data_IF_288713704870
#
_entry.id   IF_288713704870
#
_cell.length_a   1.000
_cell.length_b   1.000
_cell.length_c   1.000
_cell.angle_alpha   90.00
_cell.angle_beta   90.00
_cell.angle_gamma   90.00
#
_symmetry.space_group_name_H-M   'P 1'
#
loop_
_entity.id
_entity.type
_entity.pdbx_description
1 polymer ?
#
# COMPACT_ATOMS: atom_id res chain seq x y z
N UNK A 1 -26.49 4.02 -12.12
CA UNK A 1 -26.76 2.69 -10.64
C UNK A 1 -25.21 1.86 -11.06
N UNK A 2 -25.72 1.25 -12.39
CA UNK A 2 -24.68 0.10 -13.09
C UNK A 2 -23.13 0.89 -13.18
N UNK A 3 -22.72 2.34 -13.46
CA UNK A 3 -21.41 2.88 -13.58
C UNK A 3 -21.06 3.07 -12.30
N UNK A 4 -22.07 3.56 -11.09
CA UNK A 4 -21.63 3.27 -9.94
C UNK A 4 -21.03 1.78 -9.61
N UNK A 5 -21.56 0.77 -9.84
CA UNK A 5 -21.22 -0.22 -9.23
C UNK A 5 -19.81 -0.79 -10.03
N UNK A 6 -19.62 -0.83 -10.91
CA UNK A 6 -18.90 -1.20 -12.21
C UNK A 6 -17.16 -0.50 -11.73
N UNK A 7 -17.79 1.79 -11.52
CA UNK A 7 -16.76 2.14 -10.68
C UNK A 7 -16.27 1.27 -9.42
N UNK A 8 -16.98 1.43 -8.05
CA UNK A 8 -16.64 0.51 -7.22
C UNK A 8 -16.04 -0.56 -7.31
N UNK A 9 -16.06 -2.13 -8.17
CA UNK A 9 -15.51 -2.60 -8.22
C UNK A 9 -14.26 -2.71 -8.94
N UNK A 10 -14.22 -1.67 -10.02
CA UNK A 10 -12.76 -1.53 -10.17
C UNK A 10 -11.50 -0.25 -9.24
N UNK A 11 -12.39 0.53 -8.15
CA UNK A 11 -11.57 0.52 -7.61
C UNK A 11 -10.81 -0.43 -6.23
N UNK A 12 -11.79 -1.29 -6.21
CA UNK A 12 -11.59 -2.52 -4.91
C UNK A 12 -10.59 -3.13 -5.06
N UNK A 13 -10.69 -3.91 -6.61
CA UNK A 13 -9.79 -5.21 -6.82
C UNK A 13 -8.75 -4.23 -7.27
N UNK A 14 -9.02 -3.35 -7.59
CA UNK A 14 -7.76 -1.97 -8.11
C UNK A 14 -6.78 -1.92 -6.70
N UNK A 15 -6.86 -0.84 -5.61
CA UNK A 15 -6.54 -0.92 -4.14
C UNK A 15 -6.18 -2.53 -3.97
N UNK A 16 -6.81 -3.52 -4.22
CA UNK A 16 -6.28 -4.82 -3.54
C UNK A 16 -5.47 -4.85 -4.47
N UNK A 17 -5.10 -5.22 -5.56
CA UNK A 17 -3.74 -5.14 -6.46
C UNK A 17 -2.67 -4.19 -6.17
N UNK A 18 -3.23 -3.18 -6.09
CA UNK A 18 -1.81 -2.32 -5.55
C UNK A 18 -1.63 -2.86 -4.12
N UNK A 19 -2.55 -2.69 -3.36
CA UNK A 19 -1.94 -3.21 -1.91
C UNK A 19 -1.23 -3.81 -1.86
N UNK A 20 -1.25 -5.31 -2.37
CA UNK A 20 -0.25 -6.86 -3.06
C UNK A 20 0.77 -6.11 -3.57
N UNK A 21 1.07 -5.36 -4.31
CA UNK A 21 2.51 -4.76 -5.12
C UNK A 21 3.09 -4.15 -4.20
N UNK A 22 2.48 -3.10 -3.04
CA UNK A 22 2.79 -2.30 -2.03
C UNK A 22 3.38 -3.10 -1.38
N UNK A 23 2.98 -4.14 -0.70
CA UNK A 23 3.48 -5.09 0.18
C UNK A 23 4.39 -5.60 -0.28
N UNK A 24 4.59 -5.93 -1.36
CA UNK A 24 5.95 -7.02 -2.11
C UNK A 24 7.02 -6.06 -2.16
N UNK A 25 6.88 -5.05 -2.48
CA UNK A 25 7.61 -3.65 -2.28
C UNK A 25 8.10 -3.51 -0.98
N UNK A 26 7.70 -3.25 -0.05
CA UNK A 26 7.96 -3.41 1.51
C UNK A 26 8.54 -4.06 2.07
N UNK A 27 8.20 -5.36 1.88
CA UNK A 27 9.09 -6.69 2.15
C UNK A 27 10.45 -7.08 1.47
N UNK A 28 10.43 -5.97 0.30
CA UNK A 28 11.65 -6.18 -0.46
C UNK A 28 12.60 -4.58 0.35
N UNK A 29 11.98 -4.02 0.50
CA UNK A 29 12.91 -2.72 1.02
C UNK A 29 13.03 -3.15 2.72
N UNK A 30 12.45 -3.78 3.53
CA UNK A 30 12.94 -4.16 4.98
C UNK A 30 13.57 -5.35 4.96
N UNK A 31 13.90 -5.99 4.03
CA UNK A 31 14.37 -7.36 3.98
C UNK A 31 13.50 -8.87 4.51
N UNK A 32 12.27 -8.60 4.11
CA UNK A 32 11.63 -9.70 4.80
C UNK A 32 12.09 -10.87 4.53
N UNK A 33 12.25 -12.49 4.63
CA UNK A 33 12.64 -13.29 4.28
C UNK A 33 11.43 -13.90 3.56
N UNK A 34 11.20 -14.35 2.10
CA UNK A 34 10.31 -14.38 0.98
C UNK A 34 10.16 -16.01 1.19
N UNK A 35 10.69 -16.61 2.15
CA UNK A 35 10.36 -18.11 2.50
C UNK A 35 8.82 -18.53 3.26
N UNK A 36 8.32 -17.33 3.62
CA UNK A 36 7.34 -17.56 4.86
C UNK A 36 5.99 -17.74 3.72
N UNK A 37 4.86 -18.39 3.87
CA UNK A 37 3.77 -18.83 3.02
C UNK A 37 2.97 -17.63 2.40
N UNK A 38 2.56 -16.80 3.43
CA UNK A 38 2.22 -15.64 2.99
C UNK A 38 3.07 -14.74 2.11
N UNK A 39 4.84 -14.48 2.10
CA UNK A 39 5.25 -13.51 1.39
C UNK A 39 4.87 -14.49 0.06
N UNK A 40 5.32 -15.82 -0.01
CA UNK A 40 4.82 -16.42 -1.45
C UNK A 40 3.79 -16.11 -2.26
N UNK A 41 2.74 -15.82 -0.92
CA UNK A 41 1.16 -15.87 -1.50
C UNK A 41 1.19 -14.61 -2.22
N UNK A 42 1.92 -13.10 -1.73
CA UNK A 42 1.96 -12.03 -2.51
C UNK A 42 2.93 -12.52 -3.72
N UNK A 43 3.95 -12.43 -3.65
CA UNK A 43 4.83 -12.82 -4.90
C UNK A 43 4.30 -13.58 -5.92
N UNK A 44 3.38 -14.42 -5.48
CA UNK A 44 2.34 -15.00 -6.61
C UNK A 44 1.23 -14.54 -7.40
N UNK A 45 0.82 -13.76 -6.11
CA UNK A 45 -0.53 -13.07 -7.01
C UNK A 45 0.10 -11.87 -7.83
N UNK A 46 1.56 -11.30 -7.32
CA UNK A 46 1.82 -10.11 -7.91
C UNK A 46 2.65 -10.50 -9.43
N UNK A 47 3.22 -12.05 -9.52
CA UNK A 47 4.68 -12.01 -10.21
C UNK A 47 4.03 -11.87 -11.81
N UNK A 48 2.77 -11.95 -12.38
CA UNK A 48 2.63 -11.91 -13.98
C UNK A 48 2.48 -10.67 -13.99
N UNK A 49 2.44 -9.49 -13.62
CA UNK A 49 2.76 -8.09 -13.81
C UNK A 49 3.90 -7.33 -13.29
N UNK A 50 5.07 -8.26 -12.20
CA UNK A 50 5.88 -7.49 -11.96
C UNK A 50 7.31 -7.90 -13.00
N UNK A 51 6.94 -9.68 -13.10
CA UNK A 51 8.23 -10.09 -13.83
C UNK A 51 8.59 -9.42 -15.17
N UNK A 52 7.31 -9.39 -16.04
CA UNK A 52 7.54 -8.30 -17.25
C UNK A 52 8.52 -7.07 -17.00
N UNK A 53 7.71 -6.19 -16.14
CA UNK A 53 8.05 -4.85 -15.69
C UNK A 53 9.68 -5.13 -15.48
N UNK A 54 10.04 -5.61 -15.26
CA UNK A 54 11.32 -5.91 -14.26
C UNK A 54 12.51 -6.01 -15.35
N UNK A 55 12.05 -6.30 -16.45
CA UNK A 55 12.89 -6.26 -17.70
C UNK A 55 13.32 -5.67 -18.15
N UNK A 56 12.40 -4.28 -17.80
CA UNK A 56 12.49 -2.79 -18.66
C UNK A 56 12.82 -2.20 -17.76
N UNK A 57 12.53 -2.23 -16.20
CA UNK A 57 12.49 -1.32 -15.24
C UNK A 57 13.94 -2.02 -14.19
N UNK A 58 15.06 -2.04 -14.42
CA UNK A 58 15.58 -2.73 -13.14
C UNK A 58 15.84 -2.05 -12.17
N UNK A 59 15.95 -2.79 -10.64
CA UNK A 59 15.97 -2.31 -9.38
C UNK A 59 17.72 -1.70 -9.54
N UNK A 60 17.26 -0.37 -8.86
CA UNK A 60 18.28 0.51 -8.71
C UNK A 60 18.68 0.64 -7.10
N UNK A 61 19.58 0.57 -6.84
CA UNK A 61 20.04 1.18 -5.29
C UNK A 61 19.17 0.04 -4.34
N UNK A 62 19.32 -1.45 -4.41
CA UNK A 62 18.44 -2.28 -3.73
C UNK A 62 16.73 -1.85 -3.82
N UNK A 63 16.34 -1.02 -4.41
CA UNK A 63 14.61 -0.34 -4.54
C UNK A 63 14.23 -1.20 -5.65
N UNK A 64 13.09 -1.87 -5.51
CA UNK A 64 12.30 -2.44 -7.18
C UNK A 64 11.38 -1.42 -7.55
N UNK A 65 11.95 -0.60 -8.29
CA UNK A 65 11.08 0.24 -9.26
C UNK A 65 10.28 0.02 -9.81
N UNK A 66 10.20 -1.31 -10.28
CA UNK A 66 9.17 -1.97 -10.81
C UNK A 66 8.04 -1.91 -10.12
N UNK A 67 7.92 -2.44 -8.87
CA UNK A 67 6.94 -3.16 -8.43
C UNK A 67 6.22 -1.07 -8.12
N UNK A 68 7.16 -0.48 -7.41
CA UNK A 68 6.38 1.10 -7.28
C UNK A 68 6.01 2.08 -8.47
N UNK A 69 6.64 1.89 -9.93
CA UNK A 69 6.09 2.15 -11.06
C UNK A 69 4.65 1.11 -11.97
N UNK A 70 4.75 -0.23 -11.48
CA UNK A 70 3.36 -0.68 -11.77
C UNK A 70 2.41 -0.28 -10.34
N UNK A 71 2.27 0.08 -9.24
CA UNK A 71 1.65 0.31 -8.53
C UNK A 71 1.35 1.52 -8.61
N UNK A 72 2.09 2.36 -9.42
CA UNK A 72 1.57 3.61 -9.91
C UNK A 72 0.92 3.87 -11.56
N UNK A 73 1.11 2.97 -12.44
CA UNK A 73 0.47 2.81 -13.59
C UNK A 73 -1.13 2.14 -13.52
N UNK A 74 -0.71 1.28 -12.39
CA UNK A 74 -2.40 0.40 -11.77
C UNK A 74 -3.09 1.63 -11.28
N UNK A 75 -2.84 1.82 -10.16
CA UNK A 75 -3.59 3.41 -9.67
C UNK A 75 -3.94 4.50 -10.94
N UNK A 76 -2.82 4.93 -11.25
CA UNK A 76 -3.25 5.28 -12.66
C UNK A 76 -4.43 5.40 -13.73
N UNK A 77 -4.54 3.99 -13.99
CA UNK A 77 -5.43 3.59 -14.65
C UNK A 77 -7.07 3.21 -13.78
N UNK A 78 -6.66 2.96 -12.73
CA UNK A 78 -8.25 3.05 -11.83
C UNK A 78 -8.90 4.58 -11.89
N UNK A 79 -7.98 5.73 -11.47
CA UNK A 79 -8.12 7.11 -11.81
C UNK A 79 -9.03 7.41 -12.80
N UNK A 80 -8.51 6.84 -13.95
CA UNK A 80 -9.06 7.23 -15.64
C UNK A 80 -10.34 6.46 -15.66
N UNK A 81 -9.78 5.07 -15.58
CA UNK A 81 -11.27 4.44 -15.76
C UNK A 81 -12.41 5.12 -15.01
N UNK A 82 -12.44 4.96 -13.55
CA UNK A 82 -13.38 5.84 -13.05
C UNK A 82 -14.03 7.04 -13.39
N UNK A 83 -13.23 7.71 -13.69
CA UNK A 83 -13.61 9.24 -14.32
C UNK A 83 -14.09 9.05 -15.58
N UNK A 84 -13.68 7.73 -16.34
CA UNK A 84 -14.53 7.53 -17.70
C UNK A 84 -15.73 7.27 -17.58
N UNK A 85 -15.93 6.44 -16.18
CA UNK A 85 -17.53 6.26 -16.25
C UNK A 85 -18.16 6.80 -15.55
N UNK A 86 -17.95 7.63 -15.32
CA UNK A 86 -18.39 9.49 -14.32
C UNK A 86 -18.46 10.07 -15.77
N UNK A 87 -18.29 9.97 -16.87
CA UNK A 87 -18.60 10.77 -18.44
C UNK A 87 -17.88 11.98 -17.55
N UNK A 88 -16.47 11.66 -17.50
CA UNK A 88 -15.66 12.93 -17.10
C UNK A 88 -15.16 13.65 -19.08
N UNK A 89 -15.58 15.19 -19.37
CA UNK A 89 -15.68 15.71 -20.46
C UNK A 89 -14.23 15.75 -20.70
N UNK A 90 -13.12 14.74 -20.79
CA UNK A 90 -11.97 14.87 -21.39
C UNK A 90 -11.46 15.51 -22.62
N UNK A 91 -12.07 15.32 -23.48
CA UNK A 91 -12.01 16.11 -24.51
C UNK A 91 -11.90 17.80 -24.46
N UNK A 92 -12.94 18.51 -23.29
CA UNK A 92 -12.93 19.92 -23.39
C UNK A 92 -11.89 20.25 -22.18
N UNK A 93 -11.41 19.13 -21.58
CA UNK A 93 -9.97 19.11 -20.39
C UNK A 93 -8.98 19.68 -20.83
N UNK A 94 -8.69 19.40 -22.36
CA UNK A 94 -7.23 19.79 -23.09
C UNK A 94 -6.09 18.88 -22.52
N UNK A 95 -4.79 19.38 -22.64
CA UNK A 95 -3.96 18.57 -22.45
C UNK A 95 -3.36 18.67 -20.75
N UNK A 96 -3.65 19.50 -20.21
CA UNK A 96 -3.47 19.77 -18.81
C UNK A 96 -4.24 18.37 -18.23
N UNK A 97 -5.13 17.90 -18.10
CA UNK A 97 -5.94 16.99 -17.51
C UNK A 97 -4.97 15.63 -16.91
N UNK A 98 -4.32 15.63 -17.97
CA UNK A 98 -2.95 14.32 -17.48
C UNK A 98 -2.06 14.52 -16.71
N UNK A 99 -1.25 15.99 -16.90
CA UNK A 99 -0.67 15.77 -15.20
C UNK A 99 -1.03 15.66 -14.00
N UNK A 100 -2.64 16.07 -14.05
CA UNK A 100 -3.32 16.26 -12.40
C UNK A 100 -3.76 14.90 -12.74
N UNK A 101 -4.45 14.21 -13.37
CA UNK A 101 -4.42 12.56 -13.32
C UNK A 101 -3.37 11.42 -12.46
N UNK A 102 -2.26 12.14 -13.09
CA UNK A 102 -0.93 11.49 -12.61
C UNK A 102 -0.84 11.92 -11.20
N UNK A 103 -0.95 12.86 -10.86
CA UNK A 103 -1.18 13.79 -9.40
C UNK A 103 -1.71 13.28 -8.61
N UNK A 104 -3.16 13.04 -8.93
CA UNK A 104 -4.15 12.47 -8.38
C UNK A 104 -3.82 11.38 -7.61
N UNK A 105 -3.19 10.20 -9.07
CA UNK A 105 -2.87 8.96 -9.27
C UNK A 105 -2.19 8.59 -7.89
N UNK A 106 -0.54 9.76 -7.68
CA UNK A 106 0.37 9.29 -6.91
C UNK A 106 -0.32 9.69 -5.47
N UNK A 107 -1.03 10.59 -5.23
CA UNK A 107 -1.85 11.01 -3.77
C UNK A 107 -2.33 10.13 -3.29
N UNK A 108 -3.58 9.24 -4.28
CA UNK A 108 -4.04 7.95 -3.94
C UNK A 108 -3.18 6.58 -3.73
N UNK A 109 -2.22 6.39 -4.28
CA UNK A 109 -1.06 5.47 -3.95
C UNK A 109 -0.46 5.92 -2.39
N UNK A 110 -0.28 7.16 -2.52
CA UNK A 110 0.55 7.51 -0.93
C UNK A 110 -0.44 7.16 0.06
N UNK A 111 -1.89 7.42 -0.30
CA UNK A 111 -2.98 7.44 0.89
C UNK A 111 -3.38 5.79 1.15
N UNK A 112 -3.05 5.09 -0.34
CA UNK A 112 -3.16 3.42 0.06
C UNK A 112 -1.49 2.76 0.84
N UNK A 113 -0.64 3.62 0.49
CA UNK A 113 0.14 3.10 1.45
C UNK A 113 0.12 3.51 2.77
N UNK A 114 -0.12 4.62 3.54
CA UNK A 114 -0.92 4.76 4.50
C UNK A 114 -1.75 4.17 5.13
N UNK A 115 -2.56 3.73 4.28
CA UNK A 115 -3.94 3.18 4.77
C UNK A 115 -2.79 1.40 5.17
N UNK A 116 -1.76 0.89 4.52
CA UNK A 116 -1.71 -0.50 4.69
C UNK A 116 -0.55 -0.40 5.52
N UNK A 117 0.05 0.47 5.98
CA UNK A 117 0.91 0.87 7.22
C UNK A 117 -0.18 0.81 8.45
N UNK A 118 -1.39 1.38 8.78
CA UNK A 118 -2.30 1.54 9.44
C UNK A 118 -2.89 -0.14 9.52
N UNK A 119 -2.96 -0.81 8.47
CA UNK A 119 -3.77 -2.08 8.53
C UNK A 119 -2.88 -3.28 9.16
N UNK A 120 -1.47 -2.89 8.74
CA UNK A 120 -0.51 -3.60 9.07
C UNK A 120 -0.40 -3.78 10.49
N UNK A 121 -0.66 -2.59 11.22
CA UNK A 121 0.13 -2.08 12.67
C UNK A 121 -1.64 -2.52 13.32
N UNK A 122 -2.88 -2.91 12.89
CA UNK A 122 -3.77 -2.94 13.48
C UNK A 122 -3.43 -4.91 13.33
N UNK A 123 -3.18 -5.45 12.12
CA UNK A 123 -2.78 -6.93 12.07
C UNK A 123 -1.99 -7.59 14.02
N UNK A 124 -1.20 -6.66 13.20
CA UNK A 124 -0.19 -6.80 14.75
C UNK A 124 -0.27 -6.94 16.38
N UNK A 125 -1.31 -5.51 16.42
CA UNK A 125 -1.84 -5.88 17.59
C UNK A 125 -2.85 -6.84 17.71
N UNK A 126 -3.74 -7.29 17.09
CA UNK A 126 -4.92 -8.30 17.15
C UNK A 126 -3.78 -9.75 17.37
N UNK A 127 -3.12 -9.93 16.42
CA UNK A 127 -2.02 -11.37 16.51
C UNK A 127 -1.07 -11.27 18.03
N UNK A 128 -0.65 -10.48 18.04
CA UNK A 128 0.05 -10.04 20.07
C UNK A 128 -1.64 -10.38 21.05
N UNK A 129 -2.03 -10.33 20.06
CA UNK A 129 -3.46 -10.88 21.75
C UNK A 129 -3.81 -12.27 21.66
N UNK A 130 -4.21 -12.50 20.32
CA UNK A 130 -4.81 -13.67 20.25
C UNK A 130 -3.82 -14.97 19.98
N UNK A 131 -2.95 -14.88 19.06
CA UNK A 131 -1.36 -16.16 18.72
C UNK A 131 -0.45 -15.20 18.52
N UNK A 132 0.75 -15.28 19.25
CA UNK A 132 1.95 -14.52 18.72
C UNK A 132 2.52 -15.71 18.08
N UNK A 133 2.12 -16.80 18.03
CA UNK A 133 2.95 -17.82 17.26
C UNK A 133 2.49 -18.16 15.80
N UNK A 134 1.58 -17.25 15.45
CA UNK A 134 1.60 -17.31 13.41
C UNK A 134 2.65 -17.00 12.81
N UNK A 135 2.89 -17.85 11.92
CA UNK A 135 4.08 -17.60 10.72
C UNK A 135 3.58 -16.44 9.88
N UNK A 136 2.58 -15.82 10.30
CA UNK A 136 2.43 -14.39 9.69
C UNK A 136 3.54 -13.04 10.79
N UNK A 137 3.30 -13.70 12.13
CA UNK A 137 3.93 -12.42 13.24
C UNK A 137 5.03 -11.95 13.07
N UNK A 138 5.96 -12.89 12.03
CA UNK A 138 7.52 -12.41 11.94
C UNK A 138 7.74 -11.50 10.66
N UNK A 139 6.78 -11.60 9.86
CA UNK A 139 6.27 -10.77 8.60
C UNK A 139 5.95 -9.32 9.32
N UNK A 140 4.73 -9.15 9.59
CA UNK A 140 4.04 -8.39 10.12
C UNK A 140 4.81 -7.61 10.83
N UNK A 141 5.90 -7.86 12.00
CA UNK A 141 6.16 -7.03 13.04
C UNK A 141 7.93 -6.86 11.68
N UNK A 142 8.61 -7.45 11.13
CA UNK A 142 9.22 -6.64 10.43
C UNK A 142 8.90 -5.40 9.06
N UNK A 143 7.68 -5.51 9.00
CA UNK A 143 6.99 -4.60 7.70
C UNK A 143 6.70 -3.21 8.90
N UNK A 144 6.44 -3.97 9.84
CA UNK A 144 5.79 -2.72 11.22
C UNK A 144 6.71 -1.87 11.92
N UNK A 145 8.15 -2.56 12.14
CA UNK A 145 9.09 -1.80 12.93
C UNK A 145 9.33 -0.71 12.96
N UNK A 146 10.09 -0.48 11.65
CA UNK A 146 10.72 0.49 11.02
C UNK A 146 9.76 2.09 11.49
N UNK A 147 8.64 1.62 11.40
CA UNK A 147 7.37 2.63 11.95
C UNK A 147 6.99 3.01 13.25
N UNK A 148 7.22 2.12 14.14
CA UNK A 148 7.04 1.79 15.62
C UNK A 148 8.40 2.10 16.17
N UNK A 149 9.40 1.39 15.89
CA UNK A 149 10.59 1.95 16.50
C UNK A 149 10.89 3.16 16.74
N UNK A 150 10.77 4.33 16.00
CA UNK A 150 11.01 5.66 16.59
C UNK A 150 10.20 6.00 17.28
N UNK A 151 9.03 6.34 17.52
CA UNK A 151 7.70 5.97 18.18
C UNK A 151 8.03 5.54 19.64
N UNK A 152 8.64 4.34 20.00
CA UNK A 152 8.49 3.82 21.29
C UNK A 152 9.64 4.01 21.64
N UNK A 153 10.79 5.43 21.11
CA UNK A 153 11.75 6.10 22.08
C UNK A 153 11.17 7.38 22.54
N UNK A 154 9.99 8.10 22.05
CA UNK A 154 9.17 9.16 22.68
C UNK A 154 7.84 8.88 23.51
N UNK A 155 7.45 7.59 22.81
CA UNK A 155 6.40 7.08 23.50
C UNK A 155 6.36 6.08 24.86
N UNK A 156 6.43 6.85 26.26
CA UNK A 156 6.71 5.32 26.93
C UNK A 156 5.56 4.36 27.12
N UNK A 157 5.68 3.41 27.79
CA UNK A 157 5.00 2.23 27.89
C UNK A 157 4.18 2.73 29.37
N UNK A 158 2.85 2.53 29.07
CA UNK A 158 2.13 2.81 30.27
C UNK A 158 1.10 1.55 30.87
N UNK A 159 1.27 0.95 31.95
CA UNK A 159 0.77 0.20 32.44
C UNK A 159 1.24 -1.40 31.84
N UNK A 160 2.06 -1.51 31.29
CA UNK A 160 3.00 -2.56 30.70
C UNK A 160 1.87 -2.72 29.04
N UNK A 161 1.49 -1.52 28.81
CA UNK A 161 0.82 -1.55 27.75
C UNK A 161 1.69 -0.71 26.13
N UNK A 162 1.76 -1.22 25.26
CA UNK A 162 2.40 -0.53 23.89
C UNK A 162 1.43 0.33 23.39
N UNK A 163 1.79 1.87 24.06
CA UNK A 163 0.67 2.84 23.20
C UNK A 163 1.05 3.67 21.57
N UNK A 164 2.41 2.73 21.29
CA UNK A 164 3.43 3.08 20.23
C UNK A 164 2.44 3.06 18.71
N UNK A 165 1.07 1.62 18.30
CA UNK A 165 0.54 1.16 17.29
C UNK A 165 -0.79 2.66 17.52
N UNK A 166 -1.14 3.07 18.54
CA UNK A 166 -2.37 4.23 18.84
C UNK A 166 -1.67 5.57 18.63
N UNK A 167 -0.65 5.54 18.66
CA UNK A 167 0.09 7.08 18.13
C UNK A 167 0.35 6.95 16.59
N UNK A 168 1.07 5.77 16.12
CA UNK A 168 1.00 5.59 14.63
C UNK A 168 -0.30 6.01 13.97
N UNK A 169 -1.23 5.18 14.93
CA UNK A 169 -3.01 5.81 14.06
C UNK A 169 -3.23 6.91 13.97
N UNK A 170 -3.14 7.56 14.69
CA UNK A 170 -3.10 9.10 14.94
C UNK A 170 -2.03 10.02 14.01
N UNK A 171 -1.14 9.53 14.07
CA UNK A 171 -0.05 10.23 13.03
C UNK A 171 -0.54 9.98 11.73
N UNK A 172 -0.76 8.59 11.43
CA UNK A 172 -1.44 8.13 9.65
C UNK A 172 -2.47 8.71 9.49
N UNK A 173 -3.49 8.81 10.64
CA UNK A 173 -4.89 9.78 10.29
C UNK A 173 -4.57 11.02 9.91
N UNK A 174 -3.55 11.97 10.26
CA UNK A 174 -3.38 13.32 10.34
C UNK A 174 -2.60 13.63 9.02
N UNK A 175 -2.14 12.89 8.59
CA UNK A 175 -1.14 12.41 7.19
C UNK A 175 -2.43 12.27 6.38
N UNK A 176 -3.31 11.56 6.12
CA UNK A 176 -4.45 11.44 5.09
C UNK A 176 -5.30 12.97 5.09
N UNK A 177 -5.62 13.32 6.25
CA UNK A 177 -5.98 14.91 6.34
C UNK A 177 -5.73 16.18 5.64
N UNK A 178 -4.47 16.05 4.97
CA UNK A 178 -3.72 16.74 4.20
C UNK A 178 -3.97 16.42 2.98
N UNK A 179 -4.56 17.38 2.02
CA UNK A 179 -4.96 16.84 0.85
C UNK A 179 -3.88 16.98 -0.21
#
# INVERSE_FOLDING_TARGET
MIAGALTFLLQTLGNLFVIAVLLRFMMQVFRVPFRNPFAQFVVAVTDFAVKPLRRVVPGLFGLDWACLLLALLVEFAVVLASYWLDDFPFGLAGARVWPVMLGLAAVRLLSLTVYLIIGLTLVRAVLSWVNSDTPLMPVVYELTEPFLRPLRRIVPMVANVDLTPLVLFIVCQLVLMVP
#
